data_IF_100263775400
#
_entry.id   IF_100263775400
#
_cell.length_a   1.000
_cell.length_b   1.000
_cell.length_c   1.000
_cell.angle_alpha   90.00
_cell.angle_beta   90.00
_cell.angle_gamma   90.00
#
_symmetry.space_group_name_H-M   'P 1'
#
loop_
_entity.id
_entity.type
_entity.pdbx_description
1 polymer ?
#
# COMPACT_ATOMS: atom_id res chain seq x y z
N UNK A 1 51.04 -21.78 64.57
CA UNK A 1 50.81 -21.24 63.43
C UNK A 1 49.70 -21.22 62.58
N UNK A 2 48.61 -20.49 62.02
CA UNK A 2 47.88 -20.26 61.93
C UNK A 2 47.98 -20.67 60.01
N UNK A 3 46.20 -21.12 59.61
CA UNK A 3 46.26 -21.44 58.49
C UNK A 3 46.77 -22.12 57.55
N UNK A 4 45.86 -23.22 56.91
CA UNK A 4 45.64 -24.23 56.14
C UNK A 4 44.46 -24.79 54.97
N UNK A 5 43.79 -24.04 54.42
CA UNK A 5 42.74 -24.55 53.09
C UNK A 5 41.40 -25.60 53.76
N UNK A 6 40.26 -24.98 53.74
CA UNK A 6 39.66 -24.89 53.21
C UNK A 6 39.04 -25.47 51.90
N UNK A 7 38.42 -26.57 51.93
CA UNK A 7 38.24 -27.36 50.59
C UNK A 7 36.79 -28.04 50.37
N UNK A 8 36.09 -26.81 50.94
CA UNK A 8 34.49 -27.23 50.17
C UNK A 8 34.33 -27.06 48.63
N UNK A 9 33.95 -28.06 48.13
CA UNK A 9 33.74 -28.31 46.85
C UNK A 9 32.36 -28.39 46.52
N UNK A 10 32.02 -27.08 45.63
CA UNK A 10 30.59 -26.66 45.18
C UNK A 10 30.13 -27.36 44.03
N UNK A 11 29.47 -28.80 44.68
CA UNK A 11 28.80 -29.23 43.98
C UNK A 11 27.37 -28.75 43.18
N UNK A 12 27.50 -27.89 42.57
CA UNK A 12 26.64 -26.88 41.48
C UNK A 12 27.37 -26.60 40.37
N UNK A 13 27.15 -27.43 39.46
CA UNK A 13 27.28 -27.37 37.86
C UNK A 13 26.08 -28.33 36.87
N UNK A 14 25.18 -28.29 36.90
CA UNK A 14 24.12 -29.19 36.54
C UNK A 14 22.95 -28.04 36.46
N UNK A 15 22.36 -26.88 36.05
CA UNK A 15 21.32 -26.22 36.49
C UNK A 15 21.59 -25.01 35.49
N UNK A 16 21.93 -24.79 34.28
CA UNK A 16 22.51 -23.81 33.23
C UNK A 16 22.08 -23.93 32.24
N UNK A 17 20.93 -24.78 31.56
CA UNK A 17 21.39 -24.25 29.89
C UNK A 17 19.74 -25.22 29.66
N UNK A 18 18.65 -24.81 29.82
CA UNK A 18 17.42 -24.44 29.01
C UNK A 18 16.79 -22.97 28.89
N UNK A 19 17.22 -21.95 28.10
CA UNK A 19 17.08 -20.52 27.57
C UNK A 19 17.21 -20.94 26.28
N UNK A 20 17.08 -21.75 25.89
CA UNK A 20 16.61 -21.50 24.05
C UNK A 20 15.76 -20.90 23.62
N UNK A 21 16.08 -19.75 22.89
CA UNK A 21 14.60 -18.45 22.85
C UNK A 21 13.30 -19.06 22.59
N UNK A 22 12.25 -18.52 23.19
CA UNK A 22 11.01 -18.29 22.88
C UNK A 22 11.10 -16.94 21.98
N UNK A 23 11.31 -16.95 20.71
CA UNK A 23 11.13 -15.79 19.83
C UNK A 23 9.94 -15.35 20.08
N UNK A 24 9.52 -13.99 20.22
CA UNK A 24 7.99 -14.05 20.12
C UNK A 24 7.38 -14.09 18.83
N UNK A 25 6.48 -14.84 19.03
CA UNK A 25 5.48 -15.16 17.47
C UNK A 25 4.65 -13.73 17.44
N UNK A 26 4.99 -13.07 16.59
CA UNK A 26 4.59 -11.44 15.98
C UNK A 26 3.04 -11.86 15.38
N UNK A 27 2.17 -10.81 15.99
CA UNK A 27 0.91 -11.81 15.62
C UNK A 27 0.73 -10.92 13.95
N UNK A 28 -0.03 -11.59 13.00
CA UNK A 28 -0.28 -11.17 11.81
C UNK A 28 -0.25 -9.60 11.59
N UNK A 29 0.61 -9.31 10.36
CA UNK A 29 -0.14 -7.51 10.21
C UNK A 29 -1.71 -7.45 10.09
N UNK A 30 -2.06 -6.79 11.17
CA UNK A 30 -3.87 -6.26 10.70
C UNK A 30 -3.89 -5.73 9.34
N UNK A 31 -3.21 -5.15 8.64
CA UNK A 31 -3.55 -4.69 7.50
C UNK A 31 -3.80 -5.87 5.97
N UNK A 32 -3.09 -6.87 6.65
CA UNK A 32 -3.24 -8.70 5.93
C UNK A 32 -4.40 -8.99 5.92
N UNK A 33 -4.76 -8.83 7.43
CA UNK A 33 -6.33 -9.08 7.61
C UNK A 33 -7.41 -8.54 6.96
N UNK A 34 -6.90 -6.94 7.04
CA UNK A 34 -7.76 -6.55 5.85
C UNK A 34 -8.23 -6.72 4.80
N UNK A 35 -7.40 -6.51 3.76
CA UNK A 35 -6.33 -7.22 2.58
C UNK A 35 -7.04 -8.88 2.29
N UNK A 36 -7.32 -9.79 2.74
CA UNK A 36 -8.13 -10.93 2.98
C UNK A 36 -9.26 -10.68 3.01
N UNK A 37 -10.06 -9.64 3.81
CA UNK A 37 -11.47 -9.56 3.63
C UNK A 37 -11.98 -8.46 2.17
N UNK A 38 -13.14 -9.28 1.63
CA UNK A 38 -13.83 -8.99 0.73
C UNK A 38 -15.39 -8.30 1.23
N UNK A 39 -16.06 -7.46 0.23
CA UNK A 39 -15.35 -6.67 -1.06
C UNK A 39 -14.85 -5.10 -0.34
N UNK A 40 -13.90 -4.75 -1.00
CA UNK A 40 -13.21 -3.42 -0.91
C UNK A 40 -14.00 -2.64 -0.63
N UNK A 41 -13.58 -1.19 0.36
CA UNK A 41 -14.50 -0.21 0.04
C UNK A 41 -13.68 1.29 -0.42
N UNK A 42 -13.68 2.35 0.64
CA UNK A 42 -12.87 3.87 -0.50
C UNK A 42 -11.58 3.02 -0.86
N UNK A 43 -10.61 2.66 -0.06
CA UNK A 43 -9.53 2.03 -0.34
C UNK A 43 -9.12 0.83 -1.05
N UNK A 44 -8.27 0.86 -2.48
CA UNK A 44 -7.95 0.10 -3.96
C UNK A 44 -7.02 -0.29 -3.48
N UNK A 45 -6.17 -0.83 -2.91
CA UNK A 45 -4.51 -1.13 -2.64
C UNK A 45 -4.35 -2.00 -3.58
N UNK A 46 -4.76 -2.87 -3.58
CA UNK A 46 -3.63 -3.80 -4.69
C UNK A 46 -4.30 -3.58 -6.17
N UNK A 47 -3.52 -4.49 -7.08
CA UNK A 47 -4.39 -4.63 -8.70
C UNK A 47 -5.53 -4.86 -8.65
N UNK A 48 -6.14 -5.72 -8.00
CA UNK A 48 -7.59 -6.49 -7.82
C UNK A 48 -8.27 -6.32 -6.52
N UNK A 49 -8.19 -4.81 -5.55
CA UNK A 49 -8.48 -4.64 -4.68
C UNK A 49 -8.19 -4.87 -3.50
N UNK A 50 -8.23 -6.25 -3.48
CA UNK A 50 -8.01 -6.95 -2.06
C UNK A 50 -7.14 -8.47 -2.74
N UNK A 51 -6.61 -9.10 -1.99
CA UNK A 51 -5.93 -10.42 -2.05
C UNK A 51 -6.10 -11.64 -3.16
N UNK A 52 -7.77 -11.53 -2.35
CA UNK A 52 -8.93 -12.43 -3.68
C UNK A 52 -8.68 -12.36 -4.44
N UNK A 53 -8.44 -10.98 -5.44
CA UNK A 53 -8.15 -9.76 -6.73
C UNK A 53 -9.89 -10.25 -7.38
N UNK A 54 -10.72 -10.73 -6.54
CA UNK A 54 -12.24 -10.21 -7.37
C UNK A 54 -12.49 -8.88 -8.28
N UNK A 55 -11.73 -8.18 -7.94
CA UNK A 55 -12.35 -6.47 -8.40
C UNK A 55 -13.66 -6.39 -8.23
N UNK A 56 -14.17 -6.37 -7.32
CA UNK A 56 -15.09 -5.90 -6.84
C UNK A 56 -15.09 -5.00 -5.43
N UNK A 57 -16.24 -3.87 -5.39
CA UNK A 57 -16.19 -2.60 -4.73
C UNK A 57 -17.16 -3.20 -4.20
N UNK A 58 -17.72 -2.65 -2.73
CA UNK A 58 -19.11 -2.55 -1.81
C UNK A 58 -19.75 -0.89 -2.22
N UNK A 59 -18.73 -0.67 -2.56
CA UNK A 59 -19.40 1.22 -2.94
C UNK A 59 -20.53 1.42 -3.36
N UNK A 60 -21.91 1.76 -3.33
CA UNK A 60 -23.08 1.61 -3.73
C UNK A 60 -23.66 2.95 -3.91
N UNK A 61 -22.86 3.88 -4.22
CA UNK A 61 -23.06 5.60 -4.43
C UNK A 61 -23.79 5.64 -6.00
N UNK A 62 -23.38 4.67 -6.61
CA UNK A 62 -23.77 4.95 -8.29
C UNK A 62 -24.35 2.95 -8.53
N UNK A 63 -24.99 3.48 -8.92
CA UNK A 63 -25.84 2.38 -9.26
C UNK A 63 -26.59 2.50 -11.06
N UNK A 64 -27.32 1.20 -11.39
CA UNK A 64 -27.92 1.69 -12.78
C UNK A 64 -29.14 2.37 -12.71
N UNK A 65 -29.89 3.05 -11.39
CA UNK A 65 -30.40 4.59 -11.75
C UNK A 65 -29.93 5.42 -11.28
N UNK A 66 -28.62 5.77 -11.28
CA UNK A 66 -27.83 6.90 -11.08
C UNK A 66 -26.70 6.82 -11.73
N UNK A 67 -25.98 6.20 -12.68
CA UNK A 67 -25.36 5.98 -13.55
C UNK A 67 -25.38 6.92 -14.77
N UNK A 68 -26.23 7.37 -15.01
CA UNK A 68 -26.97 8.26 -16.30
C UNK A 68 -26.01 10.03 -15.96
N UNK A 69 -26.17 9.94 -14.84
CA UNK A 69 -26.22 11.07 -14.00
C UNK A 69 -24.40 11.70 -13.82
N UNK A 70 -23.57 10.59 -14.09
CA UNK A 70 -22.15 11.06 -14.11
C UNK A 70 -21.74 11.67 -15.01
N UNK A 71 -20.64 12.66 -14.56
CA UNK A 71 -19.81 13.83 -15.09
C UNK A 71 -18.74 13.80 -14.74
N UNK A 72 -17.36 14.31 -15.61
CA UNK A 72 -15.85 14.26 -15.27
C UNK A 72 -16.05 15.41 -14.37
N UNK A 73 -15.55 15.01 -12.70
CA UNK A 73 -15.53 15.35 -11.45
C UNK A 73 -14.02 16.38 -11.89
N UNK A 74 -12.88 15.89 -12.44
CA UNK A 74 -11.88 16.25 -11.98
C UNK A 74 -11.19 15.51 -13.56
N UNK A 75 -10.08 16.25 -14.15
CA UNK A 75 -8.52 15.89 -14.86
C UNK A 75 -7.53 16.46 -14.19
N UNK A 76 -6.35 15.79 -14.82
CA UNK A 76 -5.12 16.32 -14.50
C UNK A 76 -4.17 15.38 -15.66
N UNK A 77 -3.04 16.90 -15.74
CA UNK A 77 -2.02 16.03 -17.15
C UNK A 77 -0.42 15.55 -16.07
N UNK A 78 -0.69 14.50 -16.39
CA UNK A 78 0.64 13.58 -16.24
C UNK A 78 2.26 13.74 -16.64
N UNK A 79 2.34 15.43 -16.29
CA UNK A 79 3.18 16.09 -17.21
C UNK A 79 4.17 15.73 -18.21
N UNK A 80 3.36 15.61 -19.51
CA UNK A 80 3.65 14.92 -20.80
C UNK A 80 4.48 13.35 -20.84
N UNK A 81 4.64 12.24 -19.31
CA UNK A 81 4.78 11.07 -19.22
C UNK A 81 3.70 10.16 -19.95
N UNK A 82 4.52 9.40 -20.92
CA UNK A 82 3.54 8.41 -21.27
C UNK A 82 2.64 8.36 -22.74
N UNK A 83 3.32 9.85 -23.19
CA UNK A 83 2.60 10.06 -24.21
C UNK A 83 3.09 9.94 -25.73
N UNK A 84 2.89 9.31 -26.55
CA UNK A 84 3.39 8.93 -27.92
C UNK A 84 3.17 7.55 -27.62
N UNK A 85 2.99 7.03 -28.76
CA UNK A 85 2.30 5.57 -30.09
C UNK A 85 3.02 4.43 -29.15
N UNK A 86 4.66 4.31 -28.59
CA UNK A 86 5.12 3.62 -28.10
C UNK A 86 4.80 3.20 -26.82
N UNK A 87 3.98 3.80 -26.00
CA UNK A 87 3.46 4.21 -24.59
C UNK A 87 1.94 3.56 -24.43
N UNK A 88 1.85 2.31 -23.86
CA UNK A 88 0.41 1.81 -23.03
C UNK A 88 -0.17 2.43 -22.13
N UNK A 89 -1.52 2.38 -21.96
CA UNK A 89 -1.80 3.08 -20.17
C UNK A 89 -2.69 1.51 -19.62
N UNK A 90 -2.06 0.74 -19.28
CA UNK A 90 -2.23 -0.41 -18.79
C UNK A 90 -2.57 -0.49 -17.09
N UNK A 91 -1.91 0.31 -16.78
CA UNK A 91 -2.04 0.38 -15.25
C UNK A 91 -3.16 0.69 -14.53
N UNK A 92 -3.64 -0.43 -13.77
CA UNK A 92 -4.49 -0.21 -12.69
C UNK A 92 -4.61 1.30 -11.02
N UNK A 93 -5.48 2.08 -11.30
CA UNK A 93 -5.39 3.27 -10.33
C UNK A 93 -5.02 2.52 -9.12
N UNK A 94 -3.92 2.35 -7.56
CA UNK A 94 -4.20 1.91 -6.22
C UNK A 94 -4.75 3.65 -6.00
N UNK A 95 -5.67 3.08 -4.46
CA UNK A 95 -6.23 5.00 -3.73
C UNK A 95 -6.08 4.35 -2.49
N UNK A 96 -5.52 5.02 -1.70
CA UNK A 96 -5.21 4.83 -0.07
C UNK A 96 -5.31 6.23 0.46
N UNK A 97 -6.27 6.39 1.21
CA UNK A 97 -6.24 7.60 2.16
C UNK A 97 -6.93 8.75 1.37
N UNK A 98 -7.61 8.45 0.37
CA UNK A 98 -7.74 9.89 -0.75
C UNK A 98 -6.71 9.83 -1.68
N UNK A 99 -5.57 9.45 -1.49
CA UNK A 99 -4.88 10.19 -2.60
C UNK A 99 -4.38 8.31 -3.65
N UNK A 100 -5.04 8.81 -4.79
CA UNK A 100 -4.38 8.01 -6.15
C UNK A 100 -3.27 7.76 -6.34
N UNK A 101 -2.43 6.27 -6.83
CA UNK A 101 -1.31 6.44 -7.28
C UNK A 101 -1.74 5.68 -9.00
N UNK A 102 -0.80 6.05 -9.51
CA UNK A 102 -0.92 5.87 -10.94
C UNK A 102 0.88 6.00 -11.45
N UNK A 103 0.80 4.99 -12.32
CA UNK A 103 1.81 4.63 -13.03
C UNK A 103 1.77 4.98 -14.61
N UNK A 104 2.35 5.78 -15.31
CA UNK A 104 2.36 5.82 -16.88
C UNK A 104 3.25 4.47 -17.84
N UNK A 105 2.88 4.26 -19.07
CA UNK A 105 4.22 3.20 -19.45
C UNK A 105 5.52 3.92 -20.02
N UNK A 106 5.72 5.14 -19.19
CA UNK A 106 7.31 5.65 -19.47
C UNK A 106 7.61 5.54 -17.91
N UNK A 107 7.54 4.64 -17.31
CA UNK A 107 7.47 4.29 -15.94
C UNK A 107 7.69 5.47 -14.82
N UNK A 108 6.86 6.20 -15.19
CA UNK A 108 6.92 7.46 -14.18
C UNK A 108 5.92 6.93 -12.83
N UNK A 109 5.68 7.31 -11.75
CA UNK A 109 4.96 6.89 -10.44
C UNK A 109 4.50 8.44 -9.97
N UNK A 110 3.24 8.60 -10.36
CA UNK A 110 2.28 10.00 -9.74
C UNK A 110 1.63 10.01 -8.69
N UNK A 111 1.44 10.81 -7.55
CA UNK A 111 0.57 10.74 -6.92
C UNK A 111 -0.62 11.60 -6.81
N UNK A 112 -1.59 11.67 -7.03
CA UNK A 112 -2.76 12.26 -7.91
C UNK A 112 -3.82 12.66 -6.15
N UNK A 113 -4.01 13.70 -6.18
CA UNK A 113 -5.10 14.57 -4.71
C UNK A 113 -6.41 14.96 -6.08
N UNK A 114 -7.75 13.81 -6.27
CA UNK A 114 -9.04 14.55 -6.64
C UNK A 114 -9.10 15.87 -6.29
N UNK A 115 -9.16 17.07 -6.97
CA UNK A 115 -10.08 18.58 -6.83
C UNK A 115 -11.65 17.95 -7.40
N UNK A 116 -12.79 18.54 -6.74
CA UNK A 116 -14.20 18.43 -7.39
C UNK A 116 -13.89 19.75 -8.49
N UNK A 117 -14.74 19.56 -9.30
CA UNK A 117 -15.09 20.43 -10.14
C UNK A 117 -15.59 21.90 -9.65
N UNK A 118 -15.11 23.66 -9.97
CA UNK A 118 -15.71 24.23 -9.22
C UNK A 118 -17.22 24.52 -9.93
N UNK A 119 -17.62 24.37 -11.04
CA UNK A 119 -18.80 24.97 -11.41
C UNK A 119 -19.35 23.42 -12.44
N UNK A 120 -20.66 23.38 -12.71
CA UNK A 120 -21.03 22.39 -13.43
C UNK A 120 -20.51 22.82 -15.18
N UNK A 121 -19.85 21.94 -15.56
CA UNK A 121 -19.15 21.77 -16.85
C UNK A 121 -17.90 22.22 -16.90
N UNK A 122 -16.73 22.34 -15.78
CA UNK A 122 -15.88 22.26 -15.63
C UNK A 122 -15.23 20.82 -15.14
N UNK A 123 -14.38 20.14 -15.67
CA UNK A 123 -13.43 19.37 -14.47
C UNK A 123 -12.63 20.41 -14.23
N UNK A 124 -12.34 19.83 -12.28
CA UNK A 124 -11.39 20.57 -11.21
C UNK A 124 -10.12 19.92 -11.56
N UNK A 125 -9.22 20.48 -11.59
CA UNK A 125 -7.92 20.42 -11.65
C UNK A 125 -7.02 19.22 -10.09
N UNK A 126 -6.93 18.20 -10.38
CA UNK A 126 -6.35 17.32 -9.33
C UNK A 126 -4.79 18.02 -9.30
N UNK A 127 -4.40 17.68 -7.62
CA UNK A 127 -2.67 18.32 -7.80
C UNK A 127 -1.89 17.05 -8.16
N UNK A 128 -0.86 16.83 -8.62
CA UNK A 128 0.20 16.12 -9.58
C UNK A 128 1.74 15.74 -8.63
N UNK A 129 2.38 15.04 -7.68
CA UNK A 129 3.38 15.01 -7.82
C UNK A 129 3.87 13.53 -8.59
N UNK A 130 5.02 13.97 -9.37
CA UNK A 130 5.60 13.01 -9.93
C UNK A 130 6.91 12.69 -8.50
N UNK A 131 7.47 11.07 -8.98
CA UNK A 131 8.63 10.63 -8.68
C UNK A 131 9.03 10.17 -9.49
N UNK A 132 10.56 10.13 -9.44
CA UNK A 132 11.43 9.79 -10.57
C UNK A 132 12.52 9.00 -9.72
N UNK A 133 12.35 7.73 -10.06
CA UNK A 133 13.96 6.97 -9.51
C UNK A 133 14.32 6.87 -11.09
N UNK A 134 15.29 7.19 -11.27
CA UNK A 134 15.91 6.80 -12.36
C UNK A 134 16.79 5.63 -12.28
N UNK A 135 16.23 4.29 -12.50
CA UNK A 135 17.06 3.33 -11.87
C UNK A 135 18.34 3.12 -13.26
N UNK A 136 19.27 3.86 -13.06
CA UNK A 136 20.06 3.80 -13.80
C UNK A 136 21.12 2.51 -14.55
N UNK A 137 20.19 1.72 -15.80
CA UNK A 137 21.19 0.69 -15.75
C UNK A 137 22.16 1.15 -16.27
N UNK A 138 23.13 0.68 -15.43
CA UNK A 138 24.71 0.01 -15.46
C UNK A 138 25.13 -0.56 -17.18
#
# INVERSE_FOLDING_TARGET
MRDGAQRSIPLILAAGMILAGAAPVRAADPEIDRLLQSPVGKDWVTNGGNLTNQRYSKLKQIDTSSVKQLKGAWMTRLKGSGFGGKYSAEATPLVKDGIMYMVTGNDDVFALTPRPAKSCGSAGRGSTRRSRRSVAAG
#
